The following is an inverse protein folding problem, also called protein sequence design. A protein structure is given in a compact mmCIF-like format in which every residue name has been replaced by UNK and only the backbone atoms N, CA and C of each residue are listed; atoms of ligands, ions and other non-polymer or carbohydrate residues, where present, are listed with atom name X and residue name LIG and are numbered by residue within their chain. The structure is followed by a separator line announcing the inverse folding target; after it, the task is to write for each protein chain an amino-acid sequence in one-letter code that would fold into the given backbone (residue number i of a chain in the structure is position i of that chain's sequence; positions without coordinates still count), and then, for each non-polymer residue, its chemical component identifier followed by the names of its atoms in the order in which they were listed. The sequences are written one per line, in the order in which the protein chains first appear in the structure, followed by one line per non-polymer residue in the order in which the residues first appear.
data_IF_707177750072
#
_entry.id   IF_707177750072
#
_cell.length_a   1.000
_cell.length_b   1.000
_cell.length_c   1.000
_cell.angle_alpha   90.00
_cell.angle_beta   90.00
_cell.angle_gamma   90.00
#
_symmetry.space_group_name_H-M   'P 1'
#
loop_
_entity.id
_entity.type
_entity.pdbx_description
1 polymer ?
#
# COMPACT_ATOMS: atom_id res chain seq x y z
N UNK A 1 3.48 15.38 9.68
CA UNK A 1 2.60 15.86 8.49
C UNK A 1 1.98 14.60 7.50
N UNK A 2 0.41 15.01 7.22
CA UNK A 2 0.06 14.60 6.23
C UNK A 2 0.47 14.42 4.82
N UNK A 3 0.83 13.39 4.59
CA UNK A 3 1.67 12.93 2.77
C UNK A 3 0.65 12.39 2.14
N UNK A 4 0.20 13.28 1.18
CA UNK A 4 -0.77 12.31 -0.29
C UNK A 4 0.09 12.21 -1.33
N UNK A 5 -0.18 10.89 -1.66
CA UNK A 5 0.85 10.35 -2.55
C UNK A 5 -0.16 9.35 -3.93
N UNK A 6 0.46 9.41 -5.17
CA UNK A 6 -0.15 8.25 -6.08
C UNK A 6 1.04 7.00 -6.22
N UNK A 7 0.34 6.03 -6.65
CA UNK A 7 0.63 4.84 -7.15
C UNK A 7 0.37 4.44 -8.21
N UNK A 8 0.90 3.60 -9.47
CA UNK A 8 0.63 3.63 -10.57
C UNK A 8 0.84 1.57 -9.96
N UNK A 9 -0.08 1.34 -11.16
CA UNK A 9 -0.11 -0.44 -11.01
C UNK A 9 1.26 -0.60 -11.49
N UNK A 10 2.26 -1.72 -10.21
CA UNK A 10 3.39 -2.14 -10.46
C UNK A 10 4.57 -0.88 -9.75
N UNK A 11 3.93 0.21 -9.52
CA UNK A 11 5.01 1.53 -8.64
C UNK A 11 5.03 0.95 -7.04
N UNK A 12 5.86 1.35 -6.62
CA UNK A 12 6.65 0.72 -5.52
C UNK A 12 6.58 2.15 -4.41
N UNK A 13 5.81 1.96 -3.32
CA UNK A 13 6.43 3.07 -1.92
C UNK A 13 7.17 2.10 -1.11
N UNK A 14 7.99 3.07 -0.38
CA UNK A 14 8.72 2.51 1.18
C UNK A 14 7.93 3.04 1.65
N UNK A 15 7.36 2.34 2.37
CA UNK A 15 6.49 2.60 4.14
C UNK A 15 7.06 2.78 5.23
N UNK A 16 8.09 1.93 4.85
CA UNK A 16 9.31 1.45 6.44
C UNK A 16 10.18 0.88 6.15
N UNK A 17 11.37 1.17 7.37
CA UNK A 17 12.13 0.04 7.19
C UNK A 17 12.16 -0.02 8.80
N UNK A 18 12.16 -1.36 9.25
CA UNK A 18 12.59 -1.57 10.59
C UNK A 18 13.66 -1.41 11.49
N UNK A 19 13.80 -1.94 12.63
CA UNK A 19 15.07 -1.45 12.85
C UNK A 19 16.09 -2.62 13.16
N UNK A 20 15.71 -3.88 12.51
CA UNK A 20 16.29 -5.14 12.02
C UNK A 20 16.91 -4.87 10.77
N UNK A 21 16.32 -4.14 9.98
CA UNK A 21 16.94 -3.84 8.36
C UNK A 21 15.92 -4.75 7.09
N UNK A 22 14.68 -4.97 8.03
CA UNK A 22 13.77 -5.36 6.97
C UNK A 22 12.78 -3.46 6.07
N UNK A 23 12.87 -3.82 5.19
CA UNK A 23 12.37 -3.04 3.93
C UNK A 23 11.18 -3.47 3.87
N UNK A 24 10.11 -2.79 3.97
CA UNK A 24 8.58 -2.70 3.86
C UNK A 24 7.99 -1.62 2.76
N UNK A 25 8.16 -2.18 1.70
CA UNK A 25 7.61 -1.39 0.35
C UNK A 25 5.61 -1.95 0.30
N UNK A 26 5.18 -0.53 0.23
CA UNK A 26 3.88 -1.06 -0.46
C UNK A 26 3.82 -1.15 -2.47
N UNK A 27 2.74 -1.60 -2.45
CA UNK A 27 2.66 -1.64 -4.19
C UNK A 27 1.23 -1.70 -4.54
N UNK A 28 0.99 -1.08 -5.47
CA UNK A 28 -0.54 -0.79 -6.08
C UNK A 28 -0.45 -2.00 -7.34
N UNK A 29 -1.60 -3.47 -7.11
CA UNK A 29 -1.92 -4.21 -8.12
C UNK A 29 -2.99 -4.19 -8.95
N UNK A 30 -3.35 -3.02 -9.02
CA UNK A 30 -5.01 -2.58 -9.49
C UNK A 30 -6.25 -2.86 -9.52
N UNK A 31 -7.07 -3.24 -10.13
CA UNK A 31 -8.64 -3.66 -9.49
C UNK A 31 -8.50 -5.06 -10.15
N UNK A 32 -8.94 -5.57 -9.14
CA UNK A 32 -8.90 -7.60 -9.25
C UNK A 32 -10.35 -8.34 -9.74
N UNK A 33 -10.88 -7.22 -9.93
CA UNK A 33 -12.59 -7.31 -9.91
C UNK A 33 -13.31 -6.09 -10.09
N UNK A 34 -14.57 -6.10 -10.24
CA UNK A 34 -15.25 -4.73 -10.49
C UNK A 34 -15.27 -4.05 -9.21
N UNK A 35 -15.59 -4.93 -8.16
CA UNK A 35 -15.77 -3.96 -6.98
C UNK A 35 -14.31 -4.36 -6.01
N UNK A 36 -13.16 -4.69 -6.15
CA UNK A 36 -11.83 -5.32 -5.31
C UNK A 36 -10.35 -4.67 -5.68
N UNK A 37 -9.91 -3.53 -5.30
CA UNK A 37 -8.43 -3.14 -5.85
C UNK A 37 -7.80 -4.20 -4.74
N UNK A 38 -6.26 -4.42 -4.86
CA UNK A 38 -5.34 -5.02 -4.72
C UNK A 38 -4.47 -4.25 -4.74
N UNK A 39 -3.68 -4.33 -3.08
CA UNK A 39 -2.07 -3.92 -2.74
C UNK A 39 -1.23 -4.72 -2.15
N UNK A 40 -0.04 -4.90 -2.62
CA UNK A 40 1.14 -6.03 -2.28
C UNK A 40 1.26 -5.45 -1.25
N UNK A 41 2.01 -6.02 -0.37
CA UNK A 41 2.74 -5.46 0.79
C UNK A 41 4.03 -6.31 0.90
N UNK A 42 5.51 -5.89 0.33
CA UNK A 42 6.57 -6.53 0.18
C UNK A 42 7.55 -6.55 1.50
N UNK A 43 8.17 -7.46 1.56
CA UNK A 43 9.06 -7.37 2.79
C UNK A 43 10.28 -8.03 2.67
N UNK A 44 11.36 -7.32 2.20
CA UNK A 44 12.54 -7.77 2.48
C UNK A 44 13.69 -7.04 3.77
N UNK A 45 14.56 -8.87 3.43
CA UNK A 45 15.85 -8.33 4.04
C UNK A 45 16.78 -9.10 3.51
N UNK A 46 17.98 -8.60 2.90
CA UNK A 46 19.32 -9.37 1.92
C UNK A 46 18.20 -9.25 0.91
N UNK A 47 19.05 -10.95 0.96
CA UNK A 47 18.55 -11.27 -0.35
C UNK A 47 17.01 -12.20 -0.23
N UNK A 48 17.33 -11.59 1.25
CA UNK A 48 15.36 -12.84 1.19
C UNK A 48 14.15 -12.42 0.77
N UNK A 49 12.70 -12.65 0.51
CA UNK A 49 11.61 -11.08 0.48
C UNK A 49 10.68 -12.26 0.30
N UNK A 50 9.47 -11.77 0.40
CA UNK A 50 8.34 -12.32 0.47
C UNK A 50 7.29 -10.99 0.41
N UNK A 51 6.19 -11.85 -0.04
CA UNK A 51 4.84 -10.49 -0.37
C UNK A 51 3.39 -10.82 0.10
N UNK A 52 3.11 -10.39 0.63
CA UNK A 52 1.64 -10.50 1.02
C UNK A 52 0.38 -9.88 0.04
N UNK A 53 -0.49 -10.47 -0.89
CA UNK A 53 -1.19 -9.72 -2.34
C UNK A 53 -2.17 -9.54 -0.54
N UNK A 54 -2.60 -8.35 -0.74
CA UNK A 54 -4.30 -7.86 0.38
C UNK A 54 -5.23 -7.29 -0.92
N UNK A 55 -6.22 -7.18 -0.36
CA UNK A 55 -7.44 -7.54 -1.43
C UNK A 55 -8.46 -6.55 -0.46
N UNK A 56 -8.72 -4.99 -1.40
CA UNK A 56 -9.57 -4.50 -0.11
C UNK A 56 -11.04 -3.73 -1.67
N UNK A 57 -12.01 -3.26 -0.68
CA UNK A 57 -13.45 -2.95 -1.85
C UNK A 57 -12.78 -1.76 -1.83
N UNK A 58 -13.15 -1.74 -2.98
CA UNK A 58 -13.22 -0.69 -4.16
C UNK A 58 -13.42 1.06 -3.26
N UNK A 59 -14.76 0.74 -2.59
CA UNK A 59 -15.62 1.26 -1.52
C UNK A 59 -14.73 2.11 -0.95
N UNK A 60 -13.73 1.66 0.12
CA UNK A 60 -13.01 1.25 1.26
C UNK A 60 -12.41 2.74 1.59
N UNK A 61 -13.18 3.79 2.41
CA UNK A 61 -12.38 4.88 2.26
C UNK A 61 -11.34 5.05 3.35
N UNK A 62 -10.34 3.79 4.06
CA UNK A 62 -9.24 3.30 4.74
C UNK A 62 -8.66 2.02 4.40
N UNK A 63 -7.41 1.84 4.18
CA UNK A 63 -7.34 0.61 4.36
C UNK A 63 -5.65 0.96 5.57
N UNK A 64 -5.69 -0.66 6.06
CA UNK A 64 -4.27 -0.73 7.21
C UNK A 64 -3.42 -1.62 6.41
N UNK A 65 -2.04 -0.93 6.23
CA UNK A 65 -1.22 -2.03 6.04
C UNK A 65 0.25 -1.87 7.26
N UNK A 66 0.30 -3.01 7.55
CA UNK A 66 1.33 -3.25 8.60
C UNK A 66 1.11 -2.37 10.10
N UNK A 67 -0.40 -2.03 10.25
CA UNK A 67 -0.37 -1.26 11.69
C UNK A 67 -0.74 0.37 11.19
N UNK A 68 -0.21 0.54 9.87
CA UNK A 68 -0.65 2.04 9.41
C UNK A 68 -1.76 2.36 8.20
N UNK A 69 -2.06 2.99 9.07
CA UNK A 69 -3.74 3.68 8.40
C UNK A 69 -3.22 4.56 7.40
N UNK A 70 -3.86 4.29 6.21
CA UNK A 70 -4.33 5.17 4.84
C UNK A 70 -5.60 5.42 4.09
N UNK A 71 -6.20 6.75 4.55
CA UNK A 71 -6.63 6.85 3.80
C UNK A 71 -7.09 6.67 2.05
N UNK A 72 -8.10 6.16 1.45
CA UNK A 72 -7.90 6.00 0.00
C UNK A 72 -8.63 7.20 -0.32
N UNK A 73 -7.84 8.52 -1.07
CA UNK A 73 -8.34 9.34 -2.01
C UNK A 73 -9.31 9.30 -3.27
N UNK A 74 -8.54 8.41 -4.17
CA UNK A 74 -9.37 7.48 -5.56
C UNK A 74 -8.48 6.29 -5.57
N UNK A 75 -9.10 5.12 -6.50
CA UNK A 75 -9.50 4.46 -6.97
C UNK A 75 -9.39 4.02 -8.55
N UNK A 76 -8.75 3.73 -9.39
CA UNK A 76 -8.88 3.41 -10.43
C UNK A 76 -8.05 2.36 -10.89
N UNK A 77 -8.27 1.28 -11.87
CA UNK A 77 -7.47 0.58 -12.61
C UNK A 77 -6.00 0.90 -12.61
N UNK A 78 -5.76 2.08 -12.96
CA UNK A 78 -4.22 2.33 -13.52
C UNK A 78 -3.69 2.66 -12.19
N UNK A 79 -4.53 3.67 -11.08
CA UNK A 79 -3.67 4.00 -9.89
C UNK A 79 -4.65 3.85 -8.97
N UNK A 80 -3.65 4.44 -7.74
CA UNK A 80 -4.53 4.69 -6.35
C UNK A 80 -3.63 5.61 -5.69
N UNK A 81 -4.66 6.89 -5.29
CA UNK A 81 -4.17 7.78 -4.41
C UNK A 81 -4.63 7.39 -3.34
N UNK A 82 -3.44 7.71 -2.18
CA UNK A 82 -3.68 7.34 -0.64
C UNK A 82 -2.99 8.76 -0.30
N UNK A 83 -3.48 9.02 1.45
CA UNK A 83 -3.32 10.07 2.18
C UNK A 83 -2.56 9.02 3.76
N UNK A 84 -2.03 9.58 4.52
CA UNK A 84 -1.23 9.23 5.28
C UNK A 84 -2.13 9.56 6.38
N UNK A 85 -2.37 8.47 7.78
CA UNK A 85 -3.21 8.98 8.58
C UNK A 85 -1.81 9.45 9.80
N UNK A 86 -2.65 10.66 10.39
CA UNK A 86 -1.15 11.28 11.45
C UNK A 86 -0.92 10.21 12.51
N UNK A 87 0.18 10.12 12.36
CA UNK A 87 0.00 9.46 14.12
C UNK A 87 0.39 10.42 14.96
N UNK A 88 -0.17 9.85 16.21
CA UNK A 88 -0.78 10.60 16.87
C UNK A 88 0.23 10.39 17.95
#
# INVERSE_FOLDING_TARGET
MTETFTLNVGERKNIGKSFWGTIEDMMYCGISSENTFSIGLLFSKGYQGHALNLFFPKKASSIVLDGRKYYVVDVKPEYITLQNSPTI
#
